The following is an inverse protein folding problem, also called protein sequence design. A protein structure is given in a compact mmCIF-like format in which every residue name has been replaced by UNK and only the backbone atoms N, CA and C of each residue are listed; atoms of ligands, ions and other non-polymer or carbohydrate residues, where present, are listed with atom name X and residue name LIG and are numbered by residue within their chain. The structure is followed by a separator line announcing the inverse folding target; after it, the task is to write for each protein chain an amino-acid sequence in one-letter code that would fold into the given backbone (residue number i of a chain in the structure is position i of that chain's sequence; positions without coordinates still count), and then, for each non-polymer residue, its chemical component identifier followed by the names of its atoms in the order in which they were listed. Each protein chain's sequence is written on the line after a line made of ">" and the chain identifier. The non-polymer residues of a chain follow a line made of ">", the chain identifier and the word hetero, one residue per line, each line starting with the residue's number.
data_IF_402504279917
#
_entry.id   IF_402504279917
#
_cell.length_a   1.000
_cell.length_b   1.000
_cell.length_c   1.000
_cell.angle_alpha   90.00
_cell.angle_beta   90.00
_cell.angle_gamma   90.00
#
_symmetry.space_group_name_H-M   'P 1'
#
loop_
_entity.id
_entity.type
_entity.pdbx_description
1 polymer ?
#
# COMPACT_ATOMS: atom_id res chain seq x y z
N UNK A 1 -17.54 2.13 -14.52
CA UNK A 1 -18.14 3.42 -13.77
C UNK A 1 -19.17 4.01 -13.06
N UNK A 2 -19.96 2.81 -12.65
CA UNK A 2 -20.10 3.27 -11.09
C UNK A 2 -19.63 3.12 -10.04
N UNK A 3 -17.97 2.50 -9.70
CA UNK A 3 -16.97 2.43 -8.44
C UNK A 3 -16.01 3.75 -8.33
N UNK A 4 -16.42 4.83 -9.13
CA UNK A 4 -15.12 6.40 -8.85
C UNK A 4 -16.80 6.90 -8.21
N UNK A 5 -18.16 6.77 -8.14
CA UNK A 5 -19.03 7.69 -7.53
C UNK A 5 -19.48 6.62 -6.59
N UNK A 6 -19.27 5.44 -6.32
CA UNK A 6 -19.36 5.13 -4.72
C UNK A 6 -18.29 5.50 -3.82
N UNK A 7 -16.98 5.25 -4.30
CA UNK A 7 -15.85 6.32 -3.44
C UNK A 7 -15.79 7.34 -3.54
N UNK A 8 -16.74 8.34 -4.01
CA UNK A 8 -17.08 9.41 -3.49
C UNK A 8 -17.54 9.97 -2.65
N UNK A 9 -18.91 8.80 -3.04
CA UNK A 9 -19.78 9.07 -1.93
C UNK A 9 -19.15 8.62 -0.46
N UNK A 10 -18.52 7.33 -0.37
CA UNK A 10 -17.59 6.56 0.40
C UNK A 10 -16.67 8.02 1.28
N UNK A 11 -16.17 8.50 0.62
CA UNK A 11 -14.89 9.58 0.74
C UNK A 11 -16.17 10.55 1.60
N UNK A 12 -17.29 11.44 1.41
CA UNK A 12 -18.04 12.33 1.66
C UNK A 12 -18.71 11.89 2.94
N UNK A 13 -19.10 10.85 2.65
CA UNK A 13 -19.62 10.30 4.52
C UNK A 13 -18.62 10.13 5.45
N UNK A 14 -17.42 9.93 5.37
CA UNK A 14 -16.57 10.34 6.42
C UNK A 14 -16.93 11.37 6.85
N UNK A 15 -16.80 12.02 5.88
CA UNK A 15 -16.64 13.75 6.80
C UNK A 15 -18.05 14.12 7.01
N UNK A 16 -18.74 13.74 6.51
CA UNK A 16 -20.23 13.98 6.98
C UNK A 16 -20.38 13.31 8.04
N UNK A 17 -19.95 12.10 8.84
CA UNK A 17 -20.15 11.00 10.20
C UNK A 17 -19.27 11.95 11.01
N UNK A 18 -17.86 12.59 10.20
CA UNK A 18 -17.33 13.40 11.82
C UNK A 18 -18.51 14.34 12.15
N UNK A 19 -18.62 15.44 10.86
CA UNK A 19 -20.08 16.54 11.58
C UNK A 19 -21.00 16.11 12.24
N UNK A 20 -21.64 15.29 12.08
CA UNK A 20 -22.78 14.66 13.05
C UNK A 20 -22.42 13.83 14.13
N UNK A 21 -21.35 13.64 14.63
CA UNK A 21 -20.59 13.07 15.94
C UNK A 21 -21.03 13.68 16.80
N UNK A 22 -21.26 13.16 18.39
CA UNK A 22 -22.12 14.23 19.73
C UNK A 22 -20.49 14.68 20.27
N UNK A 23 -19.05 14.58 19.49
CA UNK A 23 -17.89 15.21 19.72
C UNK A 23 -18.11 16.92 19.79
N UNK A 24 -17.61 17.76 20.77
CA UNK A 24 -17.44 19.23 20.77
C UNK A 24 -16.84 19.71 19.42
N UNK A 25 -16.64 20.66 19.07
CA UNK A 25 -15.92 21.41 17.84
C UNK A 25 -14.47 20.98 18.04
N UNK A 26 -13.80 21.17 18.77
CA UNK A 26 -12.38 20.91 18.82
C UNK A 26 -12.21 19.47 18.42
N UNK A 27 -12.90 18.42 18.93
CA UNK A 27 -12.50 17.03 18.41
C UNK A 27 -12.64 16.84 16.90
N UNK A 28 -14.21 17.19 16.53
CA UNK A 28 -14.29 17.30 15.59
C UNK A 28 -13.31 18.13 14.59
N UNK A 29 -13.02 19.47 14.72
CA UNK A 29 -11.76 19.95 13.84
C UNK A 29 -10.46 18.59 13.83
N UNK A 30 -10.29 18.58 14.92
CA UNK A 30 -8.84 17.91 14.95
C UNK A 30 -8.83 16.43 14.08
N UNK A 31 -10.23 15.63 13.83
CA UNK A 31 -10.51 14.48 13.26
C UNK A 31 -10.84 14.69 11.85
N UNK A 32 -11.34 15.69 11.08
CA UNK A 32 -11.39 16.57 9.96
C UNK A 32 -10.01 16.91 9.49
N UNK A 33 -9.50 17.45 10.12
CA UNK A 33 -8.31 17.70 9.75
C UNK A 33 -6.76 16.44 9.48
N UNK A 34 -6.86 15.42 10.55
CA UNK A 34 -6.45 14.33 10.74
C UNK A 34 -6.77 14.02 8.95
N UNK A 35 -7.79 13.20 8.78
CA UNK A 35 -8.70 12.70 7.50
C UNK A 35 -8.07 13.51 6.52
N UNK A 36 -8.54 14.64 6.45
CA UNK A 36 -8.00 15.53 5.17
C UNK A 36 -6.57 15.73 4.78
N UNK A 37 -5.22 15.69 5.79
CA UNK A 37 -4.28 15.39 5.57
C UNK A 37 -3.79 14.01 4.94
N UNK A 38 -4.21 12.70 5.86
CA UNK A 38 -4.32 11.35 5.16
C UNK A 38 -4.70 11.19 3.59
N UNK A 39 -6.42 11.95 3.20
CA UNK A 39 -6.14 11.96 2.49
C UNK A 39 -5.15 12.70 0.48
N UNK A 40 -4.25 13.97 1.17
CA UNK A 40 -3.68 14.10 0.47
C UNK A 40 -2.50 13.71 0.43
N UNK A 41 -1.87 12.96 1.47
CA UNK A 41 -0.90 11.98 1.73
C UNK A 41 -1.44 10.80 0.39
N UNK A 42 -2.29 9.89 0.54
CA UNK A 42 -2.75 9.02 -0.41
C UNK A 42 -2.30 9.50 -1.79
N UNK A 43 -2.79 10.23 -1.95
CA UNK A 43 -3.24 10.86 -3.58
C UNK A 43 -1.69 11.45 -3.65
N UNK A 44 -1.11 12.03 -3.00
CA UNK A 44 1.07 12.21 -3.22
C UNK A 44 1.47 10.16 -3.48
N UNK A 45 1.08 9.34 -2.25
CA UNK A 45 1.77 7.74 -2.52
C UNK A 45 1.22 7.32 -3.73
N UNK A 46 0.04 7.77 -4.22
CA UNK A 46 -0.74 6.70 -5.94
C UNK A 46 0.62 7.59 -6.98
N UNK A 47 0.71 8.88 -6.73
CA UNK A 47 1.53 9.68 -7.54
C UNK A 47 3.26 9.12 -7.41
N UNK A 48 3.27 8.67 -6.58
CA UNK A 48 4.79 8.27 -6.42
C UNK A 48 4.63 6.80 -6.42
N UNK A 49 3.68 5.77 -6.51
CA UNK A 49 3.74 4.61 -7.20
C UNK A 49 3.41 4.55 -8.50
N UNK A 50 2.74 5.39 -9.23
CA UNK A 50 2.87 5.81 -10.76
C UNK A 50 3.78 6.10 -11.45
N UNK A 51 4.92 6.88 -10.79
CA UNK A 51 6.21 7.59 -11.24
C UNK A 51 7.04 6.60 -11.07
N UNK A 52 7.19 5.29 -10.32
CA UNK A 52 8.00 4.57 -9.64
C UNK A 52 7.61 3.41 -10.67
N UNK A 53 6.87 3.38 -11.08
CA UNK A 53 6.30 2.28 -12.11
C UNK A 53 6.65 2.80 -13.37
N UNK A 54 6.08 3.75 -13.98
CA UNK A 54 7.43 4.20 -15.29
C UNK A 54 8.33 4.50 -15.67
N UNK A 55 9.30 4.18 -14.47
CA UNK A 55 11.12 4.84 -14.47
C UNK A 55 11.15 3.80 -14.63
N UNK A 56 12.14 3.40 -15.66
CA UNK A 56 13.02 2.13 -16.01
C UNK A 56 13.98 2.20 -15.19
N UNK A 57 14.37 2.50 -14.48
CA UNK A 57 15.39 2.18 -13.28
C UNK A 57 14.45 1.26 -12.18
N UNK A 58 15.42 0.10 -11.28
CA UNK A 58 14.85 -0.26 -10.08
C UNK A 58 15.04 0.39 -9.32
N UNK A 59 13.70 0.61 -8.15
CA UNK A 59 13.76 1.90 -6.80
C UNK A 59 14.39 0.58 -5.95
N UNK A 60 14.94 1.98 -4.82
CA UNK A 60 15.20 1.43 -3.65
C UNK A 60 14.67 0.90 -2.76
N UNK A 61 14.92 0.11 -1.71
CA UNK A 61 13.70 -0.32 -0.44
C UNK A 61 13.47 1.06 -0.04
N UNK A 62 14.08 1.74 0.05
CA UNK A 62 13.71 3.11 1.00
C UNK A 62 12.54 4.06 0.22
N UNK A 63 12.87 4.18 -1.11
CA UNK A 63 11.75 4.31 -2.14
C UNK A 63 10.87 3.87 -2.09
N UNK A 64 10.46 2.62 -2.12
CA UNK A 64 9.92 1.81 -2.03
C UNK A 64 8.77 1.82 -0.49
N UNK A 65 9.45 2.27 0.17
CA UNK A 65 8.97 2.20 1.61
C UNK A 65 8.71 3.63 2.00
N UNK A 66 8.31 4.47 1.18
CA UNK A 66 8.29 5.84 1.35
C UNK A 66 6.43 5.98 0.53
N UNK A 67 7.09 5.30 -0.43
CA UNK A 67 5.55 5.30 -1.22
C UNK A 67 4.79 4.60 -0.55
N UNK A 68 4.77 3.44 -0.04
CA UNK A 68 3.70 2.55 0.69
C UNK A 68 3.53 3.44 1.84
N UNK A 69 4.31 3.94 2.83
CA UNK A 69 3.79 4.82 3.87
C UNK A 69 2.46 5.43 3.96
N UNK A 70 3.12 6.67 3.07
CA UNK A 70 1.63 7.63 2.17
C UNK A 70 0.67 7.11 1.39
N UNK A 71 0.85 5.96 0.56
CA UNK A 71 -0.30 5.30 -0.23
C UNK A 71 -0.92 4.40 0.54
N UNK A 72 -0.70 3.60 1.52
CA UNK A 72 -1.24 2.58 2.20
C UNK A 72 -1.23 2.45 3.98
N UNK A 73 0.22 2.79 4.40
CA UNK A 73 -0.21 3.02 5.70
C UNK A 73 -0.68 4.13 6.37
N UNK A 74 -0.44 5.10 6.00
CA UNK A 74 -1.20 6.82 6.15
C UNK A 74 -2.97 6.51 6.87
N UNK A 75 -3.54 5.44 5.76
CA UNK A 75 -4.87 5.63 6.33
C UNK A 75 -4.94 4.47 7.72
N UNK A 76 -4.00 3.62 8.04
CA UNK A 76 -3.84 2.73 9.01
C UNK A 76 -3.60 3.38 9.92
N UNK A 77 -3.00 4.98 10.26
CA UNK A 77 -2.15 5.50 10.86
C UNK A 77 -3.41 5.94 11.42
N UNK A 78 -4.21 7.12 10.29
CA UNK A 78 -5.26 7.98 10.52
C UNK A 78 -6.47 7.11 11.16
N UNK A 79 -6.60 6.06 10.98
CA UNK A 79 -7.68 5.06 11.59
C UNK A 79 -7.58 4.97 12.88
N UNK A 80 -6.23 4.90 13.82
CA UNK A 80 -6.08 4.14 14.61
C UNK A 80 -5.75 5.86 15.57
N UNK A 81 -5.18 6.71 15.09
CA UNK A 81 -5.35 8.36 15.50
C UNK A 81 -6.43 8.41 15.93
N UNK A 82 -7.80 8.54 14.87
CA UNK A 82 -8.94 9.30 14.92
C UNK A 82 -9.96 8.12 15.69
N UNK A 83 -9.68 7.11 16.41
CA UNK A 83 -10.25 6.01 17.03
C UNK A 83 -9.82 6.55 18.52
N UNK A 84 -8.33 6.87 18.78
CA UNK A 84 -8.07 7.63 20.15
C UNK A 84 -8.32 9.00 20.19
N UNK A 85 -8.59 10.05 19.25
CA UNK A 85 -9.06 11.08 19.36
C UNK A 85 -10.61 11.08 20.17
N UNK A 86 -11.40 10.46 19.02
CA UNK A 86 -13.27 9.68 19.57
C UNK A 86 -13.02 9.54 21.04
N UNK A 87 -12.06 8.79 21.15
CA UNK A 87 -12.14 7.79 22.84
C UNK A 87 -11.59 9.00 23.64
N UNK A 88 -11.30 10.66 23.72
CA UNK A 88 -10.98 11.40 24.22
C UNK A 88 -9.36 11.28 25.21
N UNK A 89 -8.56 10.00 24.08
CA UNK A 89 -7.55 9.94 24.73
C UNK A 89 -5.61 10.84 24.90
N UNK A 90 -5.33 10.78 25.32
CA UNK A 90 -4.34 11.97 25.59
C UNK A 90 -3.31 11.84 24.38
N UNK A 91 -2.67 13.38 24.20
CA UNK A 91 -1.74 12.87 23.32
C UNK A 91 -0.46 11.85 23.30
N UNK A 92 -0.08 10.97 24.06
CA UNK A 92 0.64 9.86 23.84
C UNK A 92 0.05 9.07 23.56
N UNK A 93 -1.40 8.75 23.98
CA UNK A 93 -2.00 7.11 23.16
C UNK A 93 -1.95 7.83 21.82
N UNK A 94 -2.42 8.53 21.66
CA UNK A 94 -3.14 9.29 20.10
C UNK A 94 -1.48 8.76 19.13
N UNK A 95 -0.34 9.35 19.89
CA UNK A 95 0.98 8.94 18.87
C UNK A 95 1.10 7.80 18.94
N UNK A 96 1.25 6.72 20.17
CA UNK A 96 1.70 5.81 19.73
C UNK A 96 0.31 4.78 19.07
N UNK A 97 -1.06 4.90 19.33
CA UNK A 97 -1.77 4.29 18.37
C UNK A 97 -1.53 5.00 16.92
N UNK A 98 -0.90 5.99 16.51
CA UNK A 98 -0.63 6.33 15.04
C UNK A 98 0.19 5.42 14.62
N UNK A 99 1.15 5.19 15.23
CA UNK A 99 2.48 4.71 14.87
C UNK A 99 2.07 2.89 14.75
N UNK A 100 1.50 2.46 16.08
CA UNK A 100 0.88 1.35 15.78
C UNK A 100 0.10 1.12 14.17
N UNK A 101 -0.27 1.99 14.06
CA UNK A 101 -1.45 1.89 12.87
C UNK A 101 -0.49 2.14 11.17
N UNK A 102 0.58 2.97 11.70
CA UNK A 102 1.54 2.79 10.33
C UNK A 102 2.31 1.52 10.43
N UNK A 103 3.38 1.11 11.19
CA UNK A 103 3.83 -0.41 11.51
C UNK A 103 2.71 -1.13 10.49
N UNK A 104 1.47 -1.67 11.27
CA UNK A 104 0.54 -2.19 10.73
C UNK A 104 0.01 -2.07 8.91
N UNK A 105 0.07 -0.92 8.68
CA UNK A 105 -0.08 -0.74 7.48
C UNK A 105 0.97 -0.91 6.62
N UNK A 106 2.40 -0.93 6.70
CA UNK A 106 3.62 -1.48 6.37
C UNK A 106 3.64 -2.50 6.71
N UNK A 107 3.11 -3.80 6.92
CA UNK A 107 3.34 -5.26 6.82
C UNK A 107 2.01 -5.45 6.61
N UNK A 108 0.97 -4.90 6.35
CA UNK A 108 -0.09 -5.27 5.43
C UNK A 108 0.36 -5.11 4.12
N UNK A 109 0.91 -4.21 3.72
CA UNK A 109 1.28 -3.71 2.05
C UNK A 109 2.43 -5.01 1.61
N UNK A 110 3.34 -5.22 2.47
CA UNK A 110 4.66 -5.90 2.38
C UNK A 110 3.69 -7.54 2.16
N UNK A 111 2.71 -7.44 2.85
CA UNK A 111 1.98 -8.95 3.15
C UNK A 111 1.13 -8.85 1.44
N UNK A 112 0.09 -7.92 1.18
CA UNK A 112 -0.17 -8.31 0.09
C UNK A 112 0.88 -8.31 -1.08
N UNK A 113 1.84 -7.67 -1.37
CA UNK A 113 2.89 -7.83 -1.99
C UNK A 113 3.33 -9.30 -2.17
N UNK A 114 3.64 -10.15 -1.32
CA UNK A 114 4.07 -11.37 -1.21
C UNK A 114 3.00 -12.13 -1.28
N UNK A 115 1.73 -12.01 -1.09
CA UNK A 115 -0.04 -12.57 -1.62
C UNK A 115 0.14 -12.35 -3.44
N UNK A 116 0.59 -11.21 -3.93
CA UNK A 116 0.27 -10.98 -5.29
C UNK A 116 1.60 -12.09 -6.25
N UNK A 117 2.02 -12.15 -5.10
CA UNK A 117 3.66 -13.14 -6.35
C UNK A 117 3.25 -14.68 -5.88
N UNK A 118 3.05 -14.89 -4.47
CA UNK A 118 3.26 -16.65 -4.21
C UNK A 118 1.88 -17.03 -3.46
N UNK A 119 1.03 -16.24 -3.54
CA UNK A 119 -0.61 -16.27 -3.02
C UNK A 119 -0.95 -17.50 -4.07
N UNK A 120 -2.03 -18.16 -3.27
CA UNK A 120 -2.40 -19.51 -3.52
C UNK A 120 -4.26 -18.71 -4.61
N UNK A 121 -3.92 -19.24 -5.95
CA UNK A 121 -5.23 -18.55 -6.73
C UNK A 121 -6.75 -18.81 -6.38
N UNK A 122 -6.69 -20.13 -5.62
CA UNK A 122 -8.13 -20.46 -5.33
C UNK A 122 -8.60 -19.93 -4.26
N UNK A 123 -7.21 -18.79 -3.31
CA UNK A 123 -7.82 -18.67 -2.02
C UNK A 123 -7.81 -17.11 -2.71
N UNK A 124 -6.86 -16.27 -3.06
CA UNK A 124 -6.57 -15.05 -3.63
C UNK A 124 -7.20 -14.35 -4.92
N UNK A 125 -8.09 -15.07 -5.62
CA UNK A 125 -8.72 -15.18 -6.82
C UNK A 125 -7.89 -14.40 -8.32
N UNK A 126 -6.41 -14.37 -7.27
CA UNK A 126 -5.61 -13.91 -8.69
C UNK A 126 -4.62 -14.63 -8.75
N UNK A 127 -4.11 -15.24 -10.45
CA UNK A 127 -3.00 -15.76 -10.87
C UNK A 127 -1.65 -15.68 -10.10
N UNK A 128 -0.94 -16.90 -9.61
CA UNK A 128 0.18 -16.87 -9.47
C UNK A 128 1.32 -15.84 -9.93
N UNK A 129 2.09 -15.22 -9.51
CA UNK A 129 3.33 -14.14 -10.38
C UNK A 129 2.80 -12.67 -11.38
N UNK A 130 1.62 -13.03 -11.09
CA UNK A 130 0.74 -11.93 -11.47
C UNK A 130 1.44 -10.44 -11.55
N UNK A 131 2.27 -9.71 -10.30
CA UNK A 131 2.73 -9.25 -9.81
C UNK A 131 4.09 -8.68 -10.65
N UNK A 132 4.62 -9.92 -11.26
CA UNK A 132 5.96 -9.84 -11.95
C UNK A 132 5.67 -9.68 -13.46
N UNK A 133 4.86 -10.54 -13.97
CA UNK A 133 4.01 -10.14 -14.68
C UNK A 133 3.56 -8.85 -15.67
N UNK A 134 3.23 -8.16 -14.17
CA UNK A 134 2.89 -6.51 -14.66
C UNK A 134 3.87 -5.92 -14.61
N UNK A 135 5.29 -5.95 -14.14
CA UNK A 135 6.35 -5.43 -13.35
C UNK A 135 5.90 -4.42 -12.41
N UNK A 136 5.07 -5.28 -11.41
CA UNK A 136 4.78 -4.00 -10.19
C UNK A 136 6.60 -4.44 -9.60
N UNK A 137 6.89 -3.10 -9.05
CA UNK A 137 8.00 -3.04 -8.28
C UNK A 137 8.23 -3.40 -6.42
N UNK A 138 7.34 -4.30 -6.17
CA UNK A 138 6.97 -4.64 -5.00
C UNK A 138 8.11 -5.09 -4.00
N UNK A 139 8.12 -5.31 -2.57
CA UNK A 139 9.18 -5.22 -2.00
C UNK A 139 10.48 -6.77 -2.34
N UNK A 140 9.53 -7.50 -2.75
CA UNK A 140 9.86 -8.61 -2.58
C UNK A 140 10.46 -8.91 -3.94
N UNK A 141 9.79 -8.30 -4.80
CA UNK A 141 10.77 -8.38 -6.59
C UNK A 141 11.97 -7.76 -6.38
N UNK A 142 12.14 -6.16 -5.89
CA UNK A 142 13.01 -5.38 -5.03
C UNK A 142 14.24 -5.94 -5.04
N UNK A 143 14.07 -6.63 -3.57
CA UNK A 143 15.08 -7.34 -2.80
C UNK A 143 15.57 -8.54 -3.57
N UNK A 144 14.57 -9.63 -4.95
CA UNK A 144 15.10 -10.41 -5.57
C UNK A 144 16.45 -10.23 -6.20
N UNK A 145 15.99 -8.96 -7.11
CA UNK A 145 16.70 -8.61 -7.94
C UNK A 145 18.05 -8.16 -7.88
N UNK A 146 18.13 -7.44 -6.16
CA UNK A 146 19.29 -7.04 -5.61
C UNK A 146 20.09 -7.83 -5.50
N UNK A 147 19.45 -9.17 -4.38
CA UNK A 147 20.25 -10.55 -4.06
C UNK A 147 21.02 -11.13 -4.90
N UNK A 148 19.78 -11.51 -6.18
CA UNK A 148 20.22 -12.54 -7.33
C UNK A 148 21.48 -12.13 -8.23
N UNK A 149 22.23 -13.06 -8.30
CA UNK A 149 23.44 -13.12 -8.94
C UNK A 149 23.37 -13.95 -10.73
N UNK A 150 24.03 -13.87 -11.34
CA UNK A 150 24.37 -14.70 -12.56
C UNK A 150 23.06 -14.85 -13.15
N UNK A 151 22.77 -16.17 -13.55
CA UNK A 151 21.48 -16.78 -14.31
C UNK A 151 20.16 -16.43 -13.24
N UNK A 152 20.14 -16.13 -12.46
CA UNK A 152 19.04 -16.07 -11.43
C UNK A 152 18.33 -15.03 -11.49
N UNK A 153 20.00 -14.04 -12.00
CA UNK A 153 19.35 -12.33 -11.88
C UNK A 153 18.61 -11.90 -13.04
N UNK A 154 19.76 -12.56 -14.44
CA UNK A 154 19.04 -12.65 -15.75
C UNK A 154 17.41 -13.74 -16.32
N UNK A 155 17.15 -14.51 -15.12
CA UNK A 155 16.06 -15.12 -15.44
C UNK A 155 14.61 -13.81 -15.38
N UNK A 156 15.33 -13.46 -13.71
CA UNK A 156 14.24 -12.39 -13.36
C UNK A 156 14.22 -11.63 -14.29
N UNK A 157 15.12 -10.70 -14.73
CA UNK A 157 15.22 -9.60 -15.82
C UNK A 157 14.10 -9.68 -16.88
N UNK A 158 14.25 -10.89 -17.36
CA UNK A 158 14.20 -11.01 -18.59
C UNK A 158 11.99 -11.13 -18.55
N UNK A 159 11.57 -12.23 -17.62
CA UNK A 159 10.52 -12.35 -16.77
C UNK A 159 9.41 -11.01 -16.56
N UNK A 160 10.79 -10.26 -15.84
CA UNK A 160 9.66 -8.75 -15.29
C UNK A 160 9.26 -8.05 -15.92
N UNK A 161 7.98 -7.52 -16.18
CA UNK A 161 6.86 -6.60 -17.11
C UNK A 161 6.77 -7.78 -18.47
N UNK A 162 6.71 -9.13 -18.61
CA UNK A 162 6.54 -9.35 -19.62
C UNK A 162 5.11 -10.09 -19.47
N UNK A 163 4.29 -9.04 -20.31
CA UNK A 163 2.81 -9.59 -20.15
C UNK A 163 2.26 -10.95 -20.59
N UNK A 164 3.09 -11.34 -21.79
CA UNK A 164 2.79 -12.69 -22.40
C UNK A 164 4.17 -13.67 -21.63
N UNK A 165 4.13 -13.48 -19.90
CA UNK A 165 5.14 -14.58 -19.66
C UNK A 165 3.90 -15.80 -19.36
N UNK A 166 5.07 -16.58 -19.66
CA UNK A 166 4.12 -18.18 -19.71
C UNK A 166 4.08 -18.25 -18.27
N UNK A 167 3.37 -19.34 -17.87
CA UNK A 167 3.14 -19.84 -16.29
C UNK A 167 4.40 -20.69 -15.95
N UNK A 168 5.10 -21.35 -16.78
CA UNK A 168 6.27 -21.75 -16.39
C UNK A 168 7.30 -21.20 -16.21
N UNK A 169 7.78 -19.38 -17.00
CA UNK A 169 8.22 -18.71 -16.71
C UNK A 169 8.24 -18.02 -15.14
N UNK A 170 7.04 -17.56 -14.88
CA UNK A 170 6.29 -17.07 -13.55
C UNK A 170 6.77 -18.33 -12.60
N UNK A 171 6.31 -19.30 -12.08
CA UNK A 171 7.22 -20.28 -11.72
C UNK A 171 8.27 -19.99 -11.20
N UNK A 172 9.19 -20.12 -12.27
CA UNK A 172 10.44 -20.22 -12.23
C UNK A 172 11.12 -19.00 -11.66
N UNK A 173 10.51 -17.90 -11.66
CA UNK A 173 11.02 -16.33 -10.88
C UNK A 173 9.94 -16.49 -9.81
N UNK A 174 8.93 -17.23 -9.37
CA UNK A 174 8.31 -17.72 -8.00
C UNK A 174 9.73 -18.09 -7.26
N UNK A 175 10.40 -19.15 -7.83
CA UNK A 175 11.34 -20.18 -7.08
C UNK A 175 12.84 -19.51 -6.77
N UNK A 176 12.66 -18.66 -7.43
CA UNK A 176 13.96 -17.25 -7.12
C UNK A 176 14.01 -16.19 -6.29
N UNK A 177 12.35 -15.69 -5.89
CA UNK A 177 12.06 -15.00 -4.60
C UNK A 177 11.74 -15.81 -3.25
#
# INVERSE_FOLDING_TARGET
>A
PLAIPAGDVLYSKAYNTISKSKLNSNYRTQLVSKLSKACIEICEGQVDDIKLAENKRIPTESEYIKMIEKKTAVLFEVACAMGAISAKKPAKDVRNLSAFGRNLGIAFQITDDLIGIMGDSKVTGKAVGNDIREGKKSLPILLAIRKARGSNKKKILRVFGKSKATRAELNSVVSII
#
